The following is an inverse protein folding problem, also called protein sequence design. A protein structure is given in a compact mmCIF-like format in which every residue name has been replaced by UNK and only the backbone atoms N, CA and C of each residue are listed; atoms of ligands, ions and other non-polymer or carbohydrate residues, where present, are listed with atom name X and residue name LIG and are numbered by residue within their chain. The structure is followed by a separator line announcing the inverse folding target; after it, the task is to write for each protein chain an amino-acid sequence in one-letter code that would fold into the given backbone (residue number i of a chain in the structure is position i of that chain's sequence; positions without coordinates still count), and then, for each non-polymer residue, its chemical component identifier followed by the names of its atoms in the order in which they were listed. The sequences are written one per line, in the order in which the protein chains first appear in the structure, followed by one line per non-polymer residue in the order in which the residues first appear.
data_IF_616607413884
#
_entry.id   IF_616607413884
#
_cell.length_a   1.000
_cell.length_b   1.000
_cell.length_c   1.000
_cell.angle_alpha   90.00
_cell.angle_beta   90.00
_cell.angle_gamma   90.00
#
_symmetry.space_group_name_H-M   'P 1'
#
loop_
_entity.id
_entity.type
_entity.pdbx_description
1 polymer ?
#
# COMPACT_ATOMS: atom_id res chain seq x y z
N UNK A 1 34.05 10.95 17.91
CA UNK A 1 34.37 10.48 16.13
C UNK A 1 34.40 8.55 16.31
N UNK A 2 34.57 8.03 16.96
CA UNK A 2 35.15 6.64 17.40
C UNK A 2 33.67 5.75 17.80
N UNK A 3 33.33 6.36 19.12
CA UNK A 3 31.79 6.19 19.44
C UNK A 3 30.58 6.78 18.64
N UNK A 4 30.75 7.72 18.00
CA UNK A 4 29.55 8.38 16.63
C UNK A 4 29.54 7.26 15.94
N UNK A 5 31.04 6.56 15.69
CA UNK A 5 30.89 5.51 14.35
C UNK A 5 30.59 4.25 14.59
N UNK A 6 31.32 3.98 15.77
CA UNK A 6 30.05 2.75 16.30
C UNK A 6 28.89 2.73 16.52
N UNK A 7 28.12 4.26 16.89
CA UNK A 7 26.78 4.12 17.35
C UNK A 7 26.46 4.29 15.27
N UNK A 8 26.70 4.89 14.56
CA UNK A 8 26.22 4.92 13.21
C UNK A 8 26.45 3.12 12.38
N UNK A 9 27.30 2.44 13.05
CA UNK A 9 27.53 1.23 12.52
C UNK A 9 26.57 -0.02 13.35
N UNK A 10 26.10 0.47 14.48
CA UNK A 10 24.68 -0.15 15.32
C UNK A 10 23.73 0.15 14.60
N UNK A 11 24.10 1.33 14.28
CA UNK A 11 22.32 1.60 13.70
C UNK A 11 22.10 1.19 12.64
N UNK A 12 23.38 1.10 11.19
CA UNK A 12 23.45 0.68 9.79
C UNK A 12 23.37 -1.13 10.41
N UNK A 13 23.29 -1.57 11.56
CA UNK A 13 23.23 -2.75 11.61
C UNK A 13 21.93 -3.57 12.24
N UNK A 14 21.27 -2.43 12.38
CA UNK A 14 19.80 -2.43 13.19
C UNK A 14 19.13 -2.32 11.49
N UNK A 15 18.83 -1.48 10.91
CA UNK A 15 18.54 -1.81 9.35
C UNK A 15 19.20 -2.87 8.88
N UNK A 16 19.87 -3.56 8.85
CA UNK A 16 19.96 -5.19 8.49
C UNK A 16 18.60 -6.13 8.80
N UNK A 17 17.88 -5.65 9.40
CA UNK A 17 16.88 -6.65 10.10
C UNK A 17 15.81 -6.94 9.34
N UNK A 18 15.40 -5.50 8.39
CA UNK A 18 13.75 -5.75 7.76
C UNK A 18 14.66 -6.50 6.61
N UNK A 19 14.03 -8.02 6.41
CA UNK A 19 14.52 -8.64 4.93
C UNK A 19 13.71 -7.96 4.10
N UNK A 20 13.89 -6.79 3.54
CA UNK A 20 13.15 -6.05 2.23
C UNK A 20 11.73 -6.39 2.08
N UNK A 21 10.67 -7.66 2.43
CA UNK A 21 9.51 -7.89 2.27
C UNK A 21 9.19 -9.08 3.78
N UNK A 22 8.27 -9.43 4.15
CA UNK A 22 8.10 -10.11 5.28
C UNK A 22 6.32 -9.88 5.19
N UNK A 23 5.67 -11.50 5.32
CA UNK A 23 4.04 -11.20 5.68
C UNK A 23 3.82 -11.64 7.39
N UNK A 24 3.20 -10.67 7.55
CA UNK A 24 2.58 -10.84 9.04
C UNK A 24 1.22 -11.78 9.30
N UNK A 25 1.12 -12.77 9.56
CA UNK A 25 0.05 -13.26 9.81
C UNK A 25 -1.13 -12.70 10.60
N UNK A 26 -2.00 -12.39 10.35
CA UNK A 26 -3.42 -12.49 11.13
C UNK A 26 -3.20 -10.40 11.96
N UNK A 27 -2.22 -10.09 11.07
CA UNK A 27 -2.10 -8.68 11.22
C UNK A 27 -3.17 -7.21 12.26
N UNK A 28 -4.08 -7.56 11.52
CA UNK A 28 -5.29 -7.21 11.94
C UNK A 28 -6.91 -8.22 11.92
N UNK A 29 -7.42 -8.36 13.11
CA UNK A 29 -8.76 -9.36 13.18
C UNK A 29 -9.44 -9.62 11.57
N UNK A 30 -9.63 -10.71 12.36
CA UNK A 30 -11.04 -11.25 10.83
C UNK A 30 -12.07 -10.14 10.88
N UNK A 31 -12.59 -9.72 11.97
CA UNK A 31 -13.67 -8.84 12.09
C UNK A 31 -13.45 -7.14 11.94
N UNK A 32 -12.13 -6.71 12.16
CA UNK A 32 -11.80 -5.57 12.01
C UNK A 32 -11.40 -5.72 10.64
N UNK A 33 -10.83 -6.56 9.62
CA UNK A 33 -10.84 -7.03 8.04
C UNK A 33 -12.53 -6.84 7.66
N UNK A 34 -13.19 -7.56 8.20
CA UNK A 34 -14.61 -7.70 7.51
C UNK A 34 -15.47 -6.40 7.56
N UNK A 35 -15.31 -5.69 8.80
CA UNK A 35 -15.75 -4.31 9.14
C UNK A 35 -15.77 -3.57 7.87
N UNK A 36 -14.06 -3.16 7.94
CA UNK A 36 -13.32 -2.15 6.79
C UNK A 36 -13.60 -2.69 5.94
N UNK A 37 -13.88 -4.24 5.01
CA UNK A 37 -14.44 -4.72 3.62
C UNK A 37 -15.50 -3.96 3.74
N UNK A 38 -17.00 -4.28 4.25
CA UNK A 38 -18.27 -4.10 4.46
C UNK A 38 -18.07 -2.81 4.11
N UNK A 39 -17.78 -1.66 5.24
CA UNK A 39 -17.60 -0.22 5.34
C UNK A 39 -17.28 0.42 3.96
N UNK A 40 -16.36 -0.31 3.25
CA UNK A 40 -15.83 -0.13 1.77
C UNK A 40 -16.47 -0.21 0.60
N UNK A 41 -17.29 -1.53 1.01
CA UNK A 41 -18.04 -1.92 -0.34
C UNK A 41 -19.48 -0.42 -0.17
N UNK A 42 -19.99 -0.58 0.72
CA UNK A 42 -21.03 0.50 1.47
C UNK A 42 -20.26 1.66 0.97
N UNK A 43 -19.46 2.43 1.04
CA UNK A 43 -18.71 3.61 1.14
C UNK A 43 -18.94 4.00 -1.06
N UNK A 44 -18.42 2.26 -1.48
CA UNK A 44 -18.63 2.32 -2.89
C UNK A 44 -19.47 2.64 -3.78
N UNK A 45 -20.70 1.36 -3.40
CA UNK A 45 -21.89 1.66 -3.68
C UNK A 45 -22.89 3.34 -3.67
N UNK A 46 -22.76 3.79 -1.88
CA UNK A 46 -22.96 5.05 -1.95
C UNK A 46 -22.50 6.11 -2.85
N UNK A 47 -21.80 5.79 -3.12
CA UNK A 47 -21.02 7.12 -3.82
C UNK A 47 -21.05 6.99 -5.43
N UNK A 48 -20.69 5.78 -5.58
CA UNK A 48 -21.64 5.28 -7.20
C UNK A 48 -22.89 5.92 -7.85
N UNK A 49 -23.71 5.72 -6.79
CA UNK A 49 -25.43 6.32 -6.39
C UNK A 49 -25.37 7.94 -7.03
N UNK A 50 -24.57 8.07 -5.83
CA UNK A 50 -24.17 10.02 -6.26
C UNK A 50 -23.87 10.51 -7.55
N UNK A 51 -22.56 9.09 -7.98
CA UNK A 51 -22.34 10.04 -9.02
C UNK A 51 -23.19 9.91 -10.10
N UNK A 52 -24.12 8.60 -10.21
CA UNK A 52 -24.39 8.36 -11.48
C UNK A 52 -26.22 9.10 -11.72
N UNK A 53 -26.26 9.75 -10.12
CA UNK A 53 -27.19 10.66 -9.92
C UNK A 53 -27.06 12.51 -9.97
N UNK A 54 -25.73 12.78 -10.38
CA UNK A 54 -25.50 14.15 -10.09
C UNK A 54 -25.50 14.28 -8.88
N UNK A 55 -25.53 14.13 -8.01
CA UNK A 55 -25.72 14.83 -6.49
C UNK A 55 -24.46 15.20 -5.85
N UNK A 56 -23.37 14.57 -6.73
CA UNK A 56 -21.78 15.02 -5.77
C UNK A 56 -21.14 14.98 -7.36
N UNK A 57 -19.96 15.68 -6.83
CA UNK A 57 -18.81 15.17 -7.86
C UNK A 57 -17.44 14.90 -7.37
N UNK A 58 -16.39 14.69 -7.55
CA UNK A 58 -15.18 13.88 -7.35
C UNK A 58 -14.40 15.44 -6.71
N UNK A 59 -14.21 14.82 -5.66
CA UNK A 59 -13.91 16.31 -4.82
C UNK A 59 -12.56 15.43 -3.65
N UNK A 60 -11.96 14.56 -4.12
CA UNK A 60 -11.07 13.57 -3.64
C UNK A 60 -11.44 13.08 -2.05
N UNK A 61 -12.55 13.54 -1.70
CA UNK A 61 -13.31 12.97 -0.21
C UNK A 61 -13.74 11.54 -0.90
N UNK A 62 -14.72 11.27 -0.88
CA UNK A 62 -15.63 10.08 -1.38
C UNK A 62 -15.16 8.80 -2.38
N UNK A 63 -13.38 9.12 -2.62
CA UNK A 63 -13.37 7.92 -3.36
C UNK A 63 -13.64 7.87 -5.11
N UNK A 64 -12.93 7.33 -5.80
CA UNK A 64 -12.87 7.91 -7.31
C UNK A 64 -13.13 6.54 -8.06
N UNK A 65 -13.12 6.28 -9.74
CA UNK A 65 -12.95 5.38 -10.25
C UNK A 65 -11.94 5.90 -11.59
N UNK A 66 -10.99 7.00 -11.85
CA UNK A 66 -10.42 7.87 -12.78
C UNK A 66 -8.78 7.31 -12.28
N UNK A 67 -8.87 6.28 -11.42
CA UNK A 67 -7.13 5.65 -11.45
C UNK A 67 -6.73 5.22 -12.66
N UNK A 68 -5.82 5.76 -12.88
CA UNK A 68 -5.09 5.03 -14.24
C UNK A 68 -4.50 4.01 -14.10
N UNK A 69 -4.23 3.80 -12.92
CA UNK A 69 -2.69 2.30 -12.65
C UNK A 69 -4.00 1.09 -12.76
N UNK A 70 -5.38 1.32 -12.19
CA UNK A 70 -6.51 0.44 -12.51
C UNK A 70 -8.03 1.13 -13.05
N UNK A 71 -7.24 1.09 -14.27
CA UNK A 71 -8.97 1.93 -14.93
C UNK A 71 -10.29 1.40 -14.41
N UNK A 72 -11.44 2.63 -14.06
CA UNK A 72 -12.74 1.71 -14.06
C UNK A 72 -12.63 0.99 -12.68
N UNK A 73 -11.40 0.85 -11.49
CA UNK A 73 -11.64 0.40 -10.16
C UNK A 73 -11.86 1.27 -8.99
N UNK A 74 -13.04 0.74 -8.29
CA UNK A 74 -13.30 2.05 -7.08
C UNK A 74 -12.03 2.35 -6.13
N UNK A 75 -11.44 3.31 -5.37
CA UNK A 75 -10.32 2.98 -4.85
C UNK A 75 -10.41 4.40 -4.25
N UNK A 76 -9.76 5.16 -3.30
CA UNK A 76 -9.86 6.32 -2.27
C UNK A 76 -8.31 6.07 -1.57
N UNK A 77 -8.07 7.54 -1.88
CA UNK A 77 -6.72 7.35 -1.42
C UNK A 77 -7.37 8.88 0.16
N UNK A 78 -6.45 8.50 1.34
CA UNK A 78 -6.93 8.99 2.48
C UNK A 78 -8.18 8.70 3.16
N UNK A 79 -8.57 7.24 2.82
CA UNK A 79 -10.02 7.07 3.47
C UNK A 79 -9.42 7.51 4.90
N UNK A 80 -10.66 7.77 5.90
CA UNK A 80 -10.33 8.07 6.95
C UNK A 80 -10.43 6.75 7.97
N UNK A 81 -11.28 5.87 7.53
CA UNK A 81 -11.08 4.81 8.29
C UNK A 81 -9.75 4.07 7.68
N UNK A 82 -9.58 3.65 6.82
CA UNK A 82 -8.08 3.13 6.31
C UNK A 82 -6.95 4.44 6.93
N UNK A 83 -7.15 5.57 6.92
CA UNK A 83 -6.15 6.00 7.84
C UNK A 83 -5.94 5.76 9.19
N UNK A 84 -7.07 5.82 10.01
CA UNK A 84 -7.33 4.89 11.77
C UNK A 84 -6.64 3.69 11.38
N UNK A 85 -6.85 2.87 10.80
CA UNK A 85 -5.92 1.76 10.69
C UNK A 85 -4.31 2.23 10.16
N UNK A 86 -3.83 2.82 9.09
CA UNK A 86 -2.67 3.54 8.89
C UNK A 86 -1.66 3.63 10.33
N UNK A 87 -2.91 4.48 11.18
CA UNK A 87 -1.86 5.24 12.46
C UNK A 87 -2.10 3.56 13.95
N UNK A 88 -3.21 2.55 13.93
CA UNK A 88 -3.25 1.74 14.21
C UNK A 88 -2.02 0.68 14.01
N UNK A 89 -1.55 0.14 12.91
CA UNK A 89 -0.77 -0.50 12.08
C UNK A 89 0.70 0.12 12.85
N UNK A 90 1.13 1.77 12.89
CA UNK A 90 2.28 2.16 13.16
C UNK A 90 3.00 1.25 13.86
N UNK A 91 2.45 1.00 15.91
CA UNK A 91 3.36 0.28 16.34
C UNK A 91 3.88 -1.07 16.18
N UNK A 92 2.95 -1.77 15.38
CA UNK A 92 2.84 -2.84 14.80
C UNK A 92 4.26 -3.23 13.59
N UNK A 93 4.18 -2.30 12.87
CA UNK A 93 5.51 -1.84 11.62
C UNK A 93 6.74 -1.58 12.40
N UNK A 94 6.96 -0.39 13.17
CA UNK A 94 7.65 -0.20 13.76
C UNK A 94 8.50 -1.33 14.23
N UNK A 95 7.46 -2.45 15.46
CA UNK A 95 8.32 -3.47 16.02
C UNK A 95 8.55 -4.84 14.66
N UNK A 96 7.91 -4.82 13.25
CA UNK A 96 7.84 -5.83 12.63
C UNK A 96 9.14 -5.90 11.69
N UNK A 97 9.84 -4.05 11.43
CA UNK A 97 10.64 -3.92 10.85
C UNK A 97 11.61 -3.64 11.12
N UNK A 98 11.52 -3.10 12.59
CA UNK A 98 12.71 -2.76 13.64
C UNK A 98 13.02 -1.35 13.21
N UNK A 99 12.08 -0.39 12.37
CA UNK A 99 12.66 1.16 12.01
C UNK A 99 12.14 1.62 12.51
N UNK A 100 12.04 3.39 13.00
CA UNK A 100 11.47 4.38 13.53
C UNK A 100 10.94 4.85 12.26
N UNK A 101 9.22 4.47 12.25
CA UNK A 101 8.53 5.15 11.09
C UNK A 101 7.42 6.08 11.47
N UNK A 102 6.73 6.54 10.57
CA UNK A 102 6.11 7.70 10.37
C UNK A 102 5.00 7.23 8.90
N UNK A 103 4.01 7.71 9.70
CA UNK A 103 2.66 7.60 8.27
C UNK A 103 2.95 9.23 7.04
N UNK A 104 2.45 8.18 6.33
CA UNK A 104 2.37 8.94 5.11
C UNK A 104 0.77 9.23 4.55
N UNK A 105 0.34 7.52 4.17
CA UNK A 105 -0.90 7.81 3.68
C UNK A 105 -1.90 6.62 3.57
N UNK A 106 -3.08 6.31 3.35
CA UNK A 106 -3.16 5.03 3.13
C UNK A 106 -3.82 5.15 1.80
N UNK A 107 -4.55 3.62 1.05
CA UNK A 107 -4.81 3.78 0.29
C UNK A 107 -5.72 2.69 -0.27
N UNK A 108 -6.87 2.63 -0.39
CA UNK A 108 -7.34 1.35 -0.98
C UNK A 108 -8.17 0.85 -2.45
N UNK A 109 -8.60 -0.14 -2.27
CA UNK A 109 -9.41 -0.46 -3.47
C UNK A 109 -10.04 -1.56 -3.67
N UNK A 110 -11.38 -1.69 -3.80
CA UNK A 110 -12.00 -2.68 -4.40
C UNK A 110 -12.00 -2.98 -5.87
N UNK A 111 -11.15 -4.13 -6.16
CA UNK A 111 -10.92 -4.90 -7.49
C UNK A 111 -11.98 -5.90 -7.80
N UNK A 112 -12.26 -5.55 -8.83
CA UNK A 112 -12.97 -6.71 -9.83
C UNK A 112 -12.43 -7.59 -10.97
N UNK A 113 -12.97 -8.78 -10.79
CA UNK A 113 -12.89 -9.49 -12.32
C UNK A 113 -11.92 -9.12 -13.00
N UNK A 114 -10.57 -9.53 -13.44
CA UNK A 114 -9.92 -9.07 -14.89
C UNK A 114 -8.91 -8.06 -14.27
N UNK A 115 -9.15 -7.00 -13.31
CA UNK A 115 -8.18 -6.50 -12.92
C UNK A 115 -6.81 -6.91 -12.75
N UNK A 116 -5.96 -5.96 -12.84
CA UNK A 116 -4.06 -6.11 -12.92
C UNK A 116 -3.65 -5.02 -12.72
N UNK A 117 -2.98 -5.43 -11.70
CA UNK A 117 -1.70 -4.76 -11.16
C UNK A 117 -0.34 -4.83 -12.02
N UNK A 118 -0.31 -3.83 -12.91
CA UNK A 118 1.37 -3.60 -13.67
C UNK A 118 2.60 -3.71 -12.42
N UNK A 119 3.23 -4.27 -13.07
CA UNK A 119 4.54 -4.60 -12.26
C UNK A 119 5.38 -3.38 -12.64
N UNK A 120 5.22 -2.70 -10.82
CA UNK A 120 6.11 -1.56 -10.55
C UNK A 120 6.99 -1.25 -9.39
N UNK A 121 7.53 -0.37 -9.03
CA UNK A 121 7.93 0.05 -7.72
C UNK A 121 7.12 1.23 -7.25
N UNK A 122 7.00 1.32 -6.29
CA UNK A 122 6.13 2.62 -5.19
C UNK A 122 7.05 3.99 -5.35
N UNK A 123 6.28 5.07 -5.32
CA UNK A 123 6.51 6.19 -5.16
C UNK A 123 7.37 6.21 -3.51
N UNK A 124 8.31 7.50 -3.31
CA UNK A 124 8.58 7.85 -2.42
C UNK A 124 8.33 7.81 -0.85
N UNK A 125 6.74 8.34 -1.03
CA UNK A 125 6.02 8.43 0.55
C UNK A 125 5.47 6.74 0.65
N UNK A 126 5.90 6.02 -0.13
CA UNK A 126 5.94 4.46 0.20
C UNK A 126 6.97 3.37 0.70
N UNK A 127 7.93 4.12 0.77
CA UNK A 127 9.32 3.84 1.19
C UNK A 127 9.53 2.18 1.79
N UNK A 128 8.77 2.28 2.86
CA UNK A 128 7.80 1.11 3.87
C UNK A 128 6.25 1.09 3.54
N UNK A 129 5.72 -0.06 2.57
CA UNK A 129 4.51 -0.12 2.71
C UNK A 129 3.98 -1.28 2.86
N UNK A 130 2.64 -1.60 3.07
CA UNK A 130 1.75 -2.31 2.97
C UNK A 130 0.86 -2.82 2.33
N UNK A 131 0.27 -4.23 1.93
CA UNK A 131 -1.03 -4.71 1.85
C UNK A 131 -1.68 -5.46 2.63
N UNK A 132 -2.84 -5.15 3.01
CA UNK A 132 -3.85 -5.91 3.92
C UNK A 132 -4.93 -6.41 2.98
N UNK A 133 -5.14 -7.94 3.06
CA UNK A 133 -6.39 -8.71 2.53
C UNK A 133 -7.65 -7.85 3.41
N UNK A 134 -8.20 -7.64 2.68
CA UNK A 134 -9.37 -7.23 3.99
C UNK A 134 -10.67 -7.80 3.52
N UNK A 135 -10.96 -8.49 2.25
CA UNK A 135 -12.04 -9.49 2.25
C UNK A 135 -12.29 -10.04 0.61
N UNK A 136 -12.77 -10.63 0.10
CA UNK A 136 -13.57 -10.91 -0.80
C UNK A 136 -12.56 -12.19 -1.55
N UNK A 137 -12.48 -12.29 -3.38
CA UNK A 137 -11.30 -13.84 -3.38
C UNK A 137 -9.85 -13.19 -3.20
N UNK A 138 -9.15 -14.18 -2.76
CA UNK A 138 -8.14 -14.38 -2.50
C UNK A 138 -6.96 -13.69 -4.39
N UNK A 139 -6.11 -12.88 -4.25
CA UNK A 139 -5.53 -12.39 -5.38
C UNK A 139 -4.05 -12.26 -4.35
N UNK A 140 -3.34 -13.40 -5.45
CA UNK A 140 -1.81 -13.28 -4.78
C UNK A 140 -1.18 -12.19 -4.84
N UNK A 141 -0.22 -11.54 -4.73
CA UNK A 141 1.00 -10.16 -5.10
C UNK A 141 2.08 -10.98 -5.60
N UNK A 142 3.04 -11.03 -6.35
CA UNK A 142 4.14 -10.99 -6.84
C UNK A 142 5.26 -10.29 -6.21
N UNK A 143 6.30 -10.42 -5.95
CA UNK A 143 7.51 -9.44 -5.39
C UNK A 143 8.85 -10.00 -5.76
N UNK A 144 9.51 -9.27 -6.53
CA UNK A 144 10.98 -9.33 -6.60
C UNK A 144 11.96 -8.88 -5.63
N UNK A 145 11.96 -9.54 -4.82
CA UNK A 145 13.10 -9.43 -3.86
C UNK A 145 14.57 -8.95 -4.41
N UNK A 146 15.07 -8.95 -5.60
CA UNK A 146 16.28 -8.67 -6.59
C UNK A 146 16.87 -7.33 -6.05
N UNK A 147 15.24 -6.33 -6.12
CA UNK A 147 15.88 -5.05 -6.27
C UNK A 147 15.93 -4.13 -7.44
N UNK A 148 16.27 -5.05 -8.36
CA UNK A 148 16.87 -5.15 -9.70
C UNK A 148 15.60 -3.82 -10.31
N UNK A 149 16.32 -2.98 -11.50
CA UNK A 149 14.61 -2.72 -12.25
C UNK A 149 14.48 -3.02 -13.47
N UNK A 150 13.60 -4.08 -13.68
CA UNK A 150 13.19 -5.03 -14.61
C UNK A 150 11.99 -3.85 -15.50
N UNK A 151 11.21 -3.24 -14.96
CA UNK A 151 10.00 -1.99 -16.35
C UNK A 151 11.11 -1.54 -17.21
N UNK A 152 10.76 -1.88 -18.57
CA UNK A 152 11.10 -0.97 -19.36
C UNK A 152 9.91 0.36 -19.64
N UNK A 153 9.22 0.35 -19.37
CA UNK A 153 7.59 1.02 -19.64
C UNK A 153 6.47 -0.04 -18.75
N UNK A 154 5.89 1.23 -18.17
CA UNK A 154 5.08 0.43 -16.99
C UNK A 154 3.50 0.68 -17.80
N UNK A 155 3.43 1.93 -18.12
CA UNK A 155 2.25 1.92 -19.70
C UNK A 155 2.29 0.61 -19.96
N UNK A 156 3.26 0.38 -20.95
CA UNK A 156 2.90 -0.59 -22.22
C UNK A 156 3.26 -2.32 -21.33
N UNK A 157 3.37 -2.11 -20.07
CA UNK A 157 3.61 -3.59 -19.28
C UNK A 157 4.99 -4.21 -20.00
N UNK A 158 5.83 -2.90 -20.23
CA UNK A 158 7.28 -3.90 -21.03
C UNK A 158 8.19 -4.16 -19.87
N UNK A 159 8.75 -5.42 -19.99
CA UNK A 159 9.29 -5.85 -18.86
C UNK A 159 10.78 -6.32 -19.58
N UNK A 160 11.81 -5.95 -18.98
CA UNK A 160 13.23 -6.58 -20.03
C UNK A 160 13.13 -8.12 -19.87
N UNK A 161 13.75 -8.97 -20.54
CA UNK A 161 13.65 -10.16 -20.70
C UNK A 161 14.71 -10.94 -20.29
N UNK A 162 14.20 -12.28 -19.52
CA UNK A 162 15.07 -12.88 -18.41
C UNK A 162 14.40 -11.97 -16.98
N UNK A 163 13.91 -11.21 -16.95
CA UNK A 163 13.04 -10.51 -15.76
C UNK A 163 13.30 -11.56 -14.69
N UNK A 164 13.32 -11.89 -13.23
CA UNK A 164 12.69 -12.79 -12.41
C UNK A 164 11.20 -12.68 -12.15
N UNK A 165 10.71 -13.98 -12.31
CA UNK A 165 9.14 -14.02 -11.91
C UNK A 165 8.00 -13.90 -10.52
N UNK A 166 9.56 -13.32 -9.70
CA UNK A 166 9.19 -13.21 -8.17
C UNK A 166 8.66 -14.45 -7.35
N UNK A 167 8.59 -13.72 -5.96
CA UNK A 167 8.22 -14.56 -4.99
C UNK A 167 6.42 -14.25 -4.94
N UNK A 168 5.58 -15.70 -5.52
CA UNK A 168 4.04 -15.60 -5.30
C UNK A 168 3.89 -15.41 -3.65
N UNK A 169 2.77 -14.16 -3.07
CA UNK A 169 2.72 -13.91 -1.55
C UNK A 169 1.13 -13.92 -1.79
N UNK A 170 0.51 -15.46 -1.40
CA UNK A 170 -0.58 -15.51 -1.02
C UNK A 170 -1.06 -14.71 1.05
N UNK A 171 -2.02 -14.22 0.89
CA UNK A 171 -2.67 -13.38 1.93
C UNK A 171 -3.98 -13.95 2.42
N UNK A 172 -4.20 -13.77 3.45
CA UNK A 172 -5.76 -14.74 4.06
C UNK A 172 -6.07 -13.21 4.60
N UNK A 173 -7.51 -13.77 4.89
CA UNK A 173 -8.25 -11.77 4.95
C UNK A 173 -7.65 -11.76 6.63
N UNK A 174 -7.12 -10.06 6.75
CA UNK A 174 -6.39 -9.77 7.95
C UNK A 174 -4.89 -9.97 8.00
N UNK A 175 -4.35 -11.06 7.20
CA UNK A 175 -2.73 -11.06 6.84
C UNK A 175 -1.75 -9.71 6.11
N UNK A 176 -1.13 -9.37 6.38
CA UNK A 176 -0.36 -8.32 5.60
C UNK A 176 1.16 -8.61 5.54
N UNK A 177 1.07 -8.20 4.29
CA UNK A 177 2.55 -8.34 3.86
C UNK A 177 3.36 -6.49 3.94
N UNK A 178 4.19 -7.00 4.23
CA UNK A 178 4.82 -5.53 4.22
C UNK A 178 6.55 -5.69 3.96
N UNK A 179 6.79 -4.20 2.67
CA UNK A 179 7.64 -4.07 1.99
C UNK A 179 8.35 -2.96 1.64
N UNK A 180 9.60 -3.06 0.98
CA UNK A 180 10.03 -2.25 0.56
C UNK A 180 9.66 -1.11 -0.37
N UNK A 181 8.27 -0.49 -0.76
CA UNK A 181 7.71 -0.07 -1.79
C UNK A 181 8.23 0.81 -2.95
N UNK A 182 9.85 1.30 -2.57
CA UNK A 182 10.50 1.81 -3.74
C UNK A 182 11.63 1.27 -4.24
N UNK A 183 12.07 0.01 -3.48
CA UNK A 183 13.27 -0.93 -4.22
C UNK A 183 12.78 -2.17 -4.82
N UNK A 184 11.60 -2.43 -4.63
CA UNK A 184 11.04 -3.89 -4.76
C UNK A 184 9.84 -4.04 -5.92
N UNK A 185 10.29 -4.35 -7.03
CA UNK A 185 9.12 -4.38 -7.72
C UNK A 185 8.35 -5.70 -7.61
N UNK A 186 6.77 -4.73 -7.57
CA UNK A 186 5.82 -5.67 -7.50
C UNK A 186 4.32 -5.70 -7.78
N UNK A 187 3.57 -6.75 -8.73
CA UNK A 187 2.63 -6.88 -9.28
C UNK A 187 1.49 -7.74 -8.81
N UNK A 188 0.23 -7.69 -9.58
CA UNK A 188 -0.82 -8.86 -9.56
C UNK A 188 -1.03 -9.26 -11.08
N UNK A 189 -1.11 -10.09 -11.09
CA UNK A 189 -1.83 -10.78 -12.32
C UNK A 189 -3.41 -11.01 -12.64
N UNK A 190 -4.33 -10.72 -13.42
CA UNK A 190 -5.70 -10.62 -13.51
C UNK A 190 -6.29 -11.49 -12.40
N UNK A 191 -7.41 -10.34 -11.50
CA UNK A 191 -7.91 -11.34 -10.91
C UNK A 191 -8.49 -12.42 -11.38
N UNK A 192 -9.07 -13.13 -10.90
CA UNK A 192 -10.26 -14.66 -11.50
C UNK A 192 -11.27 -14.45 -10.58
N UNK A 193 -11.23 -14.64 -9.07
CA UNK A 193 -12.38 -14.02 -9.13
C UNK A 193 -13.31 -12.35 -8.86
N UNK A 194 -14.39 -12.63 -8.56
CA UNK A 194 -15.22 -11.54 -8.81
C UNK A 194 -15.08 -9.76 -8.19
N UNK A 195 -14.26 -9.93 -6.70
CA UNK A 195 -13.79 -9.08 -5.75
C UNK A 195 -13.14 -9.53 -5.15
N UNK A 196 -12.55 -8.48 -4.99
CA UNK A 196 -11.06 -8.29 -4.15
C UNK A 196 -11.04 -6.72 -3.43
N UNK A 197 -11.00 -7.08 -2.17
CA UNK A 197 -10.69 -5.64 -0.98
C UNK A 197 -9.33 -5.68 -0.44
N UNK A 198 -8.50 -4.92 -0.64
CA UNK A 198 -7.26 -4.40 -0.24
C UNK A 198 -7.25 -2.92 0.50
N UNK A 199 -6.53 -2.71 1.75
CA UNK A 199 -5.67 -1.09 1.61
C UNK A 199 -4.07 -1.36 1.89
N UNK A 200 -4.19 -0.73 1.46
CA UNK A 200 -2.70 -0.25 1.68
C UNK A 200 -2.21 0.82 2.53
N UNK A 201 -0.92 0.85 3.34
CA UNK A 201 -0.43 1.91 4.87
C UNK A 201 0.68 1.92 4.04
N UNK A 202 1.32 3.04 4.29
CA UNK A 202 2.26 3.73 4.05
C UNK A 202 3.08 4.89 4.45
N UNK A 203 4.32 4.20 4.70
CA UNK A 203 5.13 4.85 5.99
C UNK A 203 6.77 5.37 5.30
N UNK A 204 7.14 6.47 6.28
CA UNK A 204 9.20 6.51 5.75
C UNK A 204 9.48 6.25 7.11
N UNK A 205 10.77 6.11 6.90
CA UNK A 205 11.71 6.22 7.73
C UNK A 205 12.22 7.47 8.44
N UNK A 206 11.95 7.65 9.40
CA UNK A 206 11.89 8.95 10.23
C UNK A 206 13.40 9.35 9.66
N UNK A 207 14.59 8.59 9.89
CA UNK A 207 15.85 9.35 9.41
C UNK A 207 16.23 8.86 8.53
N UNK A 208 15.20 8.73 7.43
CA UNK A 208 15.21 8.52 5.54
C UNK A 208 15.30 10.03 4.79
N UNK A 209 15.93 9.88 3.74
CA UNK A 209 15.57 10.55 2.68
C UNK A 209 14.10 11.29 2.74
N UNK A 210 13.25 10.62 2.96
CA UNK A 210 11.98 10.68 2.30
C UNK A 210 11.13 11.62 3.23
N UNK A 211 11.15 11.40 4.92
CA UNK A 211 10.67 11.38 6.06
C UNK A 211 10.03 13.07 6.30
N UNK A 212 10.83 13.97 6.09
CA UNK A 212 10.27 15.25 6.49
C UNK A 212 9.34 15.70 5.43
N UNK A 213 9.69 15.39 3.86
CA UNK A 213 8.63 15.85 2.52
C UNK A 213 7.65 15.03 2.53
N UNK A 214 7.58 13.92 3.08
CA UNK A 214 6.22 13.10 2.55
C UNK A 214 5.70 12.51 4.15
N UNK A 215 5.99 13.69 5.24
CA UNK A 215 5.29 13.28 6.39
C UNK A 215 2.97 13.20 5.95
N UNK A 216 2.83 12.53 6.16
CA UNK A 216 1.28 12.41 5.62
C UNK A 216 1.21 12.98 4.23
N UNK A 217 2.05 12.42 3.99
CA UNK A 217 2.45 12.97 2.03
C UNK A 217 2.34 14.18 1.81
N UNK A 218 3.09 15.05 2.34
CA UNK A 218 2.66 16.62 2.39
C UNK A 218 1.83 17.26 2.83
N UNK A 219 0.47 16.59 3.46
CA UNK A 219 -0.50 17.44 3.90
C UNK A 219 -0.84 17.74 5.28
N UNK A 220 -1.06 18.64 5.91
CA UNK A 220 -1.47 19.14 6.93
C UNK A 220 -1.58 17.98 8.10
N UNK A 221 -2.55 17.02 7.71
CA UNK A 221 -2.75 16.04 8.78
C UNK A 221 -3.74 14.81 8.13
N UNK A 222 -3.95 13.75 8.26
CA UNK A 222 -3.96 12.73 7.75
C UNK A 222 -5.54 12.54 7.87
N UNK A 223 -6.46 12.03 6.87
CA UNK A 223 -8.32 12.08 6.12
C UNK A 223 -7.70 13.56 5.38
N UNK A 224 -7.56 13.97 5.23
CA UNK A 224 -7.17 14.95 4.53
C UNK A 224 -7.33 14.50 2.25
N UNK A 225 -7.54 15.21 1.66
CA UNK A 225 -7.07 14.04 0.22
C UNK A 225 -6.02 15.36 0.04
N UNK A 226 -5.39 14.73 -1.54
CA UNK A 226 -4.21 14.83 -1.28
C UNK A 226 -3.39 16.56 -2.10
N UNK A 227 -4.60 17.00 -2.37
CA UNK A 227 -4.42 18.85 -2.61
C UNK A 227 -4.82 19.43 -1.69
N UNK A 228 -5.23 18.98 -0.36
CA UNK A 228 -4.85 20.23 0.98
C UNK A 228 -3.42 19.80 1.54
N UNK A 229 -2.97 21.00 1.40
CA UNK A 229 -1.23 20.94 1.65
C UNK A 229 -1.28 21.54 3.06
#
# INVERSE_FOLDING_TARGET
MILEFLYRLILFNKDLMFNKYQVIKKAISYELANFAFNYFLLKRDAVKFMYDNNITYDNGMLGTWSDKQVPNTYSHYSDMVMETLLVKMLPIMKKETGLDLIPTYSYARVYKKGDILKRHKDRPSCEISTTIHLGGHQWPIFIDGTGADNVINEYKNIIKPGAPQGTKVVLEVGDMLVYSGCDLEHWREPLEGEICGQVFLHYNHVNGPFAEKNKFDGRRMLGLPHFVK
#
